data_IF_509647737509
#
_entry.id   IF_509647737509
#
_cell.length_a   1.000
_cell.length_b   1.000
_cell.length_c   1.000
_cell.angle_alpha   90.00
_cell.angle_beta   90.00
_cell.angle_gamma   90.00
#
_symmetry.space_group_name_H-M   'P 1'
#
loop_
_entity.id
_entity.type
_entity.pdbx_description
1 polymer ?
#
# COMPACT_ATOMS: atom_id res chain seq x y z
N UNK A 1 22.73 4.56 -1.37
CA UNK A 1 21.82 3.24 -2.16
C UNK A 1 22.68 1.64 -1.79
N UNK A 2 22.11 0.88 -1.44
CA UNK A 2 22.39 -0.64 -1.52
C UNK A 2 22.38 -1.25 -2.69
N UNK A 3 23.79 -1.91 -2.76
CA UNK A 3 24.01 -2.92 -4.03
C UNK A 3 23.34 -4.10 -4.00
N UNK A 4 22.12 -4.40 -5.46
CA UNK A 4 22.01 -5.49 -4.90
C UNK A 4 20.23 -5.11 -5.27
N UNK A 5 19.45 -3.86 -4.55
CA UNK A 5 19.03 -3.40 -4.72
C UNK A 5 17.69 -2.51 -5.62
N UNK A 6 17.03 -2.89 -6.23
CA UNK A 6 16.21 -2.20 -7.25
C UNK A 6 15.28 -0.98 -6.35
N UNK A 7 15.20 0.06 -7.09
CA UNK A 7 14.96 1.61 -6.14
C UNK A 7 13.89 2.25 -7.44
N UNK A 8 12.78 2.84 -6.76
CA UNK A 8 11.77 3.61 -7.15
C UNK A 8 11.92 4.56 -6.54
N UNK A 9 12.55 5.82 -6.46
CA UNK A 9 12.75 7.03 -5.62
C UNK A 9 11.76 7.92 -6.10
N UNK A 10 10.77 8.53 -5.38
CA UNK A 10 9.74 9.87 -5.47
C UNK A 10 10.01 11.11 -4.54
N UNK A 11 10.47 12.05 -5.46
CA UNK A 11 10.81 13.03 -4.25
C UNK A 11 9.60 13.48 -3.26
N UNK A 12 9.13 13.53 -2.45
CA UNK A 12 7.97 13.96 -1.59
C UNK A 12 7.94 14.69 -0.55
N UNK A 13 7.44 16.14 -0.25
CA UNK A 13 7.37 16.57 1.43
C UNK A 13 6.66 15.39 2.13
N UNK A 14 6.35 15.57 3.20
CA UNK A 14 5.71 15.37 4.03
C UNK A 14 4.52 16.38 4.12
N UNK A 15 4.17 16.79 3.27
CA UNK A 15 2.44 18.07 3.14
C UNK A 15 1.62 17.80 2.85
N UNK A 16 0.83 18.16 3.77
CA UNK A 16 -0.69 18.10 2.78
C UNK A 16 -0.93 18.82 1.36
N UNK A 17 -0.22 19.51 1.23
CA UNK A 17 -0.26 20.29 -0.27
C UNK A 17 1.05 19.28 -1.18
N UNK A 18 1.81 18.43 -0.43
CA UNK A 18 2.20 17.01 -1.58
C UNK A 18 0.94 16.76 -2.30
N UNK A 19 1.00 16.29 -3.92
CA UNK A 19 0.48 15.41 -4.57
C UNK A 19 1.08 14.38 -4.84
N UNK A 20 0.43 13.46 -4.35
CA UNK A 20 1.28 11.55 -3.99
C UNK A 20 0.24 11.14 -4.56
N UNK A 21 -0.99 10.80 -5.02
CA UNK A 21 -2.18 10.52 -5.97
C UNK A 21 -1.54 10.09 -7.33
N UNK A 22 -0.38 11.16 -8.15
CA UNK A 22 0.63 10.89 -9.32
C UNK A 22 1.20 10.05 -9.35
N UNK A 23 1.39 9.87 -8.17
CA UNK A 23 2.88 8.69 -7.88
C UNK A 23 2.29 7.29 -7.48
N UNK A 24 0.55 6.65 -7.59
CA UNK A 24 0.04 5.59 -6.77
C UNK A 24 0.36 4.82 -7.86
N UNK A 25 0.33 4.56 -9.47
CA UNK A 25 0.45 3.65 -10.39
C UNK A 25 1.73 3.24 -10.51
N UNK A 26 2.58 3.84 -10.61
CA UNK A 26 4.05 3.82 -10.29
C UNK A 26 4.91 3.13 -9.39
N UNK A 27 4.20 3.42 -8.13
CA UNK A 27 4.64 2.85 -6.53
C UNK A 27 3.65 1.17 -6.95
N UNK A 28 2.59 1.18 -7.21
CA UNK A 28 1.33 0.22 -7.05
C UNK A 28 2.17 -0.91 -8.08
N UNK A 29 3.03 -0.36 -9.66
CA UNK A 29 3.45 -1.37 -10.31
C UNK A 29 4.58 -1.69 -9.70
N UNK A 30 5.71 -1.09 -8.62
CA UNK A 30 7.06 -1.34 -8.46
C UNK A 30 6.61 -2.37 -7.54
N UNK A 31 5.36 -2.09 -6.46
CA UNK A 31 5.52 -3.31 -5.09
C UNK A 31 4.69 -4.65 -6.08
N UNK A 32 3.89 -4.32 -6.62
CA UNK A 32 3.17 -5.69 -7.11
C UNK A 32 3.63 -6.40 -8.32
N UNK A 33 5.12 -5.89 -9.16
CA UNK A 33 5.53 -6.78 -9.35
C UNK A 33 6.75 -7.41 -8.86
N UNK A 34 7.37 -6.62 -7.32
CA UNK A 34 8.34 -7.19 -6.61
C UNK A 34 7.54 -8.42 -5.53
N UNK A 35 6.52 -8.35 -5.29
CA UNK A 35 5.43 -9.24 -4.79
C UNK A 35 4.99 -10.59 -5.59
N UNK A 36 4.78 -10.59 -7.09
CA UNK A 36 4.67 -11.57 -7.73
C UNK A 36 5.58 -12.43 -8.24
N UNK A 37 7.29 -11.69 -8.10
CA UNK A 37 8.50 -12.23 -7.91
C UNK A 37 9.12 -13.30 -6.74
N UNK A 38 7.92 -13.18 -5.55
CA UNK A 38 8.24 -13.97 -4.25
C UNK A 38 9.14 -12.89 -3.84
N UNK A 39 9.84 -11.57 -4.00
CA UNK A 39 10.58 -10.70 -3.78
C UNK A 39 10.00 -10.03 -2.48
N UNK A 40 11.01 -9.21 -1.86
CA UNK A 40 10.49 -8.61 -0.20
C UNK A 40 10.90 -6.71 -0.95
N UNK A 41 9.56 -6.30 -0.74
CA UNK A 41 9.58 -4.91 -1.00
C UNK A 41 8.97 -3.77 0.42
N UNK A 42 10.41 -2.84 0.40
CA UNK A 42 10.63 -2.15 1.16
C UNK A 42 10.09 -1.12 1.15
N UNK A 43 8.47 -0.67 1.34
CA UNK A 43 8.52 1.15 0.97
C UNK A 43 8.57 1.78 2.46
N UNK A 44 9.36 2.97 2.16
CA UNK A 44 10.19 3.85 3.48
C UNK A 44 9.77 5.05 3.00
N UNK A 45 9.63 6.45 3.98
CA UNK A 45 9.87 7.77 4.14
C UNK A 45 10.85 7.83 4.97
N UNK A 46 11.19 9.28 5.82
CA UNK A 46 11.74 9.98 6.62
C UNK A 46 11.67 8.96 8.15
N UNK A 47 10.27 9.21 8.68
CA UNK A 47 9.55 8.44 9.75
C UNK A 47 8.92 6.92 9.84
N UNK A 48 8.58 6.51 8.37
CA UNK A 48 7.63 5.05 8.22
C UNK A 48 6.17 5.58 8.88
N UNK A 49 5.71 7.02 8.69
CA UNK A 49 4.19 6.95 9.71
C UNK A 49 3.64 7.65 8.64
N UNK A 50 3.86 9.08 7.36
CA UNK A 50 3.02 9.68 6.87
C UNK A 50 3.10 9.00 5.34
N UNK A 51 4.16 9.46 4.45
CA UNK A 51 4.39 9.19 2.86
C UNK A 51 4.65 7.73 2.51
N UNK A 52 5.28 7.40 3.20
CA UNK A 52 4.88 5.56 2.51
C UNK A 52 4.10 5.01 2.90
N UNK A 53 3.33 5.16 4.27
CA UNK A 53 1.93 4.50 4.36
C UNK A 53 0.83 5.17 3.40
N UNK A 54 0.87 6.15 3.41
CA UNK A 54 0.29 6.78 1.84
C UNK A 54 0.17 5.67 0.52
N UNK A 55 1.50 5.69 0.20
CA UNK A 55 1.65 4.66 -1.07
C UNK A 55 1.28 3.33 -0.33
N UNK A 56 1.12 2.50 0.73
CA UNK A 56 1.15 1.30 0.66
C UNK A 56 -0.37 0.96 1.45
N UNK A 57 -1.04 2.24 1.52
CA UNK A 57 -2.50 1.96 1.25
C UNK A 57 -3.37 2.03 -0.10
N UNK A 58 -2.59 2.77 -0.82
CA UNK A 58 -3.26 3.00 -2.00
C UNK A 58 -2.84 1.43 -2.85
N UNK A 59 -1.72 0.97 -2.62
CA UNK A 59 -1.36 0.00 -2.97
C UNK A 59 -2.54 -1.33 -2.41
N UNK A 60 -2.68 -1.40 -0.73
CA UNK A 60 -3.70 -2.52 -0.80
C UNK A 60 -4.69 -2.30 -1.18
N UNK A 61 -5.55 -0.99 -1.06
CA UNK A 61 -6.82 -0.33 -2.23
C UNK A 61 -6.95 -1.14 -2.82
N UNK A 62 -5.67 -1.28 -3.67
CA UNK A 62 -5.88 -1.73 -5.17
C UNK A 62 -5.79 -3.42 -5.20
N UNK A 63 -5.31 -4.05 -4.29
CA UNK A 63 -5.21 -5.36 -4.76
C UNK A 63 -6.45 -5.98 -3.54
N UNK A 64 -7.50 -5.37 -2.85
CA UNK A 64 -8.17 -5.66 -2.13
C UNK A 64 -9.64 -5.16 -3.08
N UNK A 65 -10.44 -5.60 -2.05
CA UNK A 65 -11.51 -4.54 -1.83
C UNK A 65 -12.26 -3.38 -1.15
N UNK A 66 -11.07 -3.38 -0.81
CA UNK A 66 -10.78 -2.32 1.12
C UNK A 66 -10.76 -0.92 0.35
N UNK A 67 -12.01 -0.10 1.24
CA UNK A 67 -11.78 1.15 1.20
C UNK A 67 -10.50 1.83 2.36
N UNK A 68 -10.26 2.86 2.13
CA UNK A 68 -8.72 3.13 2.91
C UNK A 68 -8.65 3.52 4.52
N UNK A 69 -9.56 3.28 4.85
CA UNK A 69 -9.93 3.18 6.18
C UNK A 69 -9.44 1.92 6.69
N UNK A 70 -9.66 0.82 5.96
CA UNK A 70 -9.78 -0.54 6.29
C UNK A 70 -8.44 -1.18 5.77
N UNK A 71 -7.43 -0.45 4.79
CA UNK A 71 -6.56 -0.25 4.21
C UNK A 71 -5.41 -0.09 5.43
N UNK A 72 -5.78 1.33 6.25
CA UNK A 72 -5.08 1.32 6.56
C UNK A 72 -5.17 1.36 8.44
N UNK A 73 -6.38 0.72 8.59
CA UNK A 73 -6.34 -0.42 9.77
C UNK A 73 -5.74 -1.65 9.54
N UNK A 74 -5.35 -2.29 8.16
CA UNK A 74 -4.65 -3.44 7.85
C UNK A 74 -2.78 -3.55 7.99
N UNK A 75 -2.26 -2.07 7.40
CA UNK A 75 -1.07 -1.21 7.95
C UNK A 75 -0.88 -1.06 9.56
N UNK A 76 -2.14 -0.30 10.10
CA UNK A 76 -1.54 -0.34 11.37
C UNK A 76 -1.38 -1.58 12.55
N UNK A 77 -2.44 -2.70 12.22
CA UNK A 77 -1.86 -4.25 12.46
C UNK A 77 -0.44 -4.41 12.61
N UNK A 78 0.07 -3.68 11.68
CA UNK A 78 1.61 -4.55 11.78
C UNK A 78 2.72 -2.77 12.02
N UNK A 79 2.12 -1.93 11.85
CA UNK A 79 2.90 -1.10 12.16
C UNK A 79 1.94 0.65 12.67
N UNK A 80 2.09 0.36 14.12
CA UNK A 80 1.20 1.17 15.31
C UNK A 80 0.91 2.68 14.68
N UNK A 81 1.80 3.35 14.88
CA UNK A 81 2.81 4.39 14.51
C UNK A 81 2.11 4.67 12.80
N UNK A 82 1.71 4.12 12.09
CA UNK A 82 0.94 4.53 10.58
C UNK A 82 -0.35 5.52 10.75
N UNK A 83 0.04 6.63 10.32
CA UNK A 83 -0.67 8.13 10.50
C UNK A 83 -0.61 8.94 9.21
N UNK A 84 -1.28 8.30 8.04
CA UNK A 84 -0.75 9.62 7.18
C UNK A 84 -1.65 11.04 7.17
N UNK A 85 -0.86 12.21 6.77
CA UNK A 85 -1.11 13.45 6.97
C UNK A 85 -2.47 13.72 6.61
N UNK A 86 -3.14 14.93 7.26
CA UNK A 86 -4.95 14.77 6.54
C UNK A 86 -4.72 15.04 5.00
N UNK A 87 -4.17 15.81 4.52
CA UNK A 87 -3.86 16.11 3.04
C UNK A 87 -3.72 14.71 1.80
N UNK A 88 -3.17 13.76 2.49
CA UNK A 88 -2.44 12.80 1.80
C UNK A 88 -4.20 11.63 2.37
N UNK A 89 -4.81 11.74 3.33
CA UNK A 89 -5.88 11.50 3.81
C UNK A 89 -6.99 11.68 3.24
N UNK A 90 -7.01 12.78 2.53
CA UNK A 90 -8.18 13.43 1.68
C UNK A 90 -7.81 12.84 0.40
N UNK A 91 -6.57 12.86 -0.09
CA UNK A 91 -6.07 12.27 -1.72
C UNK A 91 -6.33 10.45 -1.45
N UNK A 92 -6.27 9.52 -0.47
CA UNK A 92 -7.02 8.38 -0.36
C UNK A 92 -8.44 8.31 -0.57
N UNK A 93 -9.25 9.18 0.49
CA UNK A 93 -10.66 9.17 -0.10
C UNK A 93 -10.97 9.58 -1.37
N UNK A 94 -10.77 10.61 -2.06
CA UNK A 94 -10.85 10.85 -3.38
C UNK A 94 -10.42 9.44 -4.41
N UNK A 95 -9.15 8.77 -3.88
CA UNK A 95 -8.39 7.77 -5.08
C UNK A 95 -9.74 6.53 -5.07
N UNK A 96 -10.55 6.48 -3.56
CA UNK A 96 -11.01 5.17 -2.94
C UNK A 96 -12.78 5.71 -3.95
N UNK A 97 -13.08 6.81 -3.69
CA UNK A 97 -14.20 7.17 -4.42
C UNK A 97 -13.97 7.36 -5.90
N UNK A 98 -13.37 7.42 -6.52
CA UNK A 98 -13.10 8.36 -7.94
C UNK A 98 -12.28 7.45 -8.99
N UNK A 99 -10.88 6.26 -8.04
CA UNK A 99 -10.09 6.31 -8.81
C UNK A 99 -10.10 4.84 -8.81
N UNK A 100 -10.09 4.07 -7.54
CA UNK A 100 -9.60 2.96 -7.12
C UNK A 100 -10.14 1.82 -7.69
N UNK A 101 -11.95 1.65 -8.93
CA UNK A 101 -12.01 0.96 -9.12
C UNK A 101 -11.39 0.66 -10.65
N UNK A 102 -11.10 1.84 -10.99
CA UNK A 102 -10.09 1.90 -12.31
C UNK A 102 -9.26 1.16 -12.07
N UNK A 103 -8.15 1.59 -11.28
CA UNK A 103 -7.25 0.84 -10.75
C UNK A 103 -6.92 -1.17 -10.81
N UNK A 104 -8.58 -1.17 -9.89
CA UNK A 104 -8.17 -2.34 -9.96
C UNK A 104 -8.58 -3.04 -11.09
N UNK A 105 -9.20 -2.52 -12.10
CA UNK A 105 -9.65 -3.04 -13.66
C UNK A 105 -8.10 -3.11 -14.37
N UNK A 106 -7.38 -1.95 -14.30
CA UNK A 106 -6.31 -2.05 -14.81
C UNK A 106 -4.82 -3.15 -14.05
N UNK A 107 -5.32 -3.33 -13.32
CA UNK A 107 -3.93 -4.48 -12.24
C UNK A 107 -4.83 -5.82 -12.83
N UNK A 108 -5.89 -6.23 -13.04
CA UNK A 108 -6.59 -7.55 -13.60
C UNK A 108 -6.18 -7.33 -15.17
N UNK A 109 -6.04 -6.50 -15.44
CA UNK A 109 -5.28 -6.39 -17.25
C UNK A 109 -4.59 -6.65 -16.89
N UNK A 110 -3.50 -6.23 -16.47
CA UNK A 110 -1.67 -6.26 -16.63
C UNK A 110 -1.22 -7.55 -16.52
N UNK A 111 -2.19 -8.12 -14.93
CA UNK A 111 -1.15 -9.18 -14.34
C UNK A 111 -1.90 -10.61 -14.54
N UNK A 112 -3.31 -10.40 -14.54
CA UNK A 112 -4.51 -11.19 -14.35
C UNK A 112 -4.97 -11.55 -13.05
N UNK A 113 -5.62 -12.86 -12.84
CA UNK A 113 -5.99 -13.24 -11.44
C UNK A 113 -4.60 -13.37 -10.69
N UNK A 114 -4.36 -12.81 -9.69
CA UNK A 114 -2.91 -12.80 -8.66
C UNK A 114 -3.04 -13.73 -8.40
N UNK A 115 -1.74 -14.92 -8.06
CA UNK A 115 -1.44 -16.25 -7.46
C UNK A 115 -1.74 -15.42 -5.45
N UNK A 116 -1.54 -14.30 -4.96
CA UNK A 116 -1.50 -13.94 -4.19
C UNK A 116 -2.76 -13.62 -2.99
N UNK A 117 -3.18 -13.79 -1.73
CA UNK A 117 -4.23 -14.65 -1.17
C UNK A 117 -4.37 -12.62 -0.63
N UNK A 118 -4.24 -11.58 -1.25
CA UNK A 118 -3.84 -10.34 -0.36
C UNK A 118 -5.10 -10.20 0.12
N UNK A 119 -6.90 -10.70 -0.30
CA UNK A 119 -7.78 -9.81 -0.17
C UNK A 119 -8.10 -10.35 1.80
N UNK A 120 -7.66 -12.03 1.26
CA UNK A 120 -7.98 -13.22 2.97
C UNK A 120 -7.50 -12.72 3.47
N UNK A 121 -6.23 -12.40 3.29
CA UNK A 121 -4.61 -11.89 4.57
C UNK A 121 -5.47 -10.64 5.05
N UNK A 122 -5.76 -9.77 4.43
CA UNK A 122 -6.10 -8.34 4.99
C UNK A 122 -7.30 -8.76 5.75
N UNK A 123 -8.68 -9.26 5.32
CA UNK A 123 -9.82 -9.48 5.89
C UNK A 123 -9.67 -10.62 7.26
N UNK A 124 -8.42 -11.17 7.43
CA UNK A 124 -7.80 -11.66 7.98
C UNK A 124 -7.15 -11.18 9.50
N UNK A 125 -6.56 -9.84 9.29
CA UNK A 125 -5.97 -8.97 9.85
C UNK A 125 -7.59 -8.53 10.38
N UNK A 126 -8.31 -7.57 9.93
CA UNK A 126 -9.46 -7.13 10.03
C UNK A 126 -9.93 -7.75 11.51
N UNK A 127 -9.96 -8.92 11.27
CA UNK A 127 -11.02 -9.81 11.67
C UNK A 127 -10.57 -10.56 13.61
N UNK A 128 -9.56 -10.44 13.37
CA UNK A 128 -8.38 -10.42 14.52
C UNK A 128 -7.32 -9.62 14.96
N UNK A 129 -7.81 -8.48 15.96
CA UNK A 129 -6.55 -7.34 15.94
C UNK A 129 -6.16 -8.11 16.93
N UNK A 130 -4.57 -8.00 16.77
CA UNK A 130 -3.76 -8.67 17.70
C UNK A 130 -3.15 -9.91 18.19
N UNK A 131 -3.05 -10.81 16.83
CA UNK A 131 -2.64 -12.08 17.11
C UNK A 131 -0.97 -12.18 15.98
N UNK A 132 -0.25 -12.36 16.59
CA UNK A 132 0.89 -12.56 16.75
C UNK A 132 1.15 -14.01 15.00
N UNK A 133 0.40 -13.82 14.31
CA UNK A 133 -0.09 -14.82 13.49
C UNK A 133 0.45 -14.04 12.31
N UNK A 134 0.70 -12.86 11.87
CA UNK A 134 0.27 -12.36 10.48
C UNK A 134 1.86 -11.36 10.00
N UNK A 135 2.86 -11.73 11.13
CA UNK A 135 4.20 -11.39 10.85
C UNK A 135 4.46 -11.89 9.31
N UNK A 136 3.82 -12.62 8.60
CA UNK A 136 4.69 -13.22 7.22
C UNK A 136 4.03 -12.41 5.98
N UNK A 137 2.53 -11.76 6.54
CA UNK A 137 2.25 -10.52 5.27
C UNK A 137 2.76 -9.41 5.37
N UNK A 138 3.20 -8.80 6.95
CA UNK A 138 3.62 -7.34 7.52
C UNK A 138 4.88 -7.89 6.88
N UNK A 139 5.93 -8.56 6.72
CA UNK A 139 7.27 -9.05 6.22
C UNK A 139 7.34 -8.69 4.68
N UNK A 140 6.16 -8.47 4.12
CA UNK A 140 6.57 -8.67 2.84
C UNK A 140 5.90 -6.75 1.80
N UNK A 141 5.59 -5.97 2.86
CA UNK A 141 5.31 -5.13 2.39
C UNK A 141 6.75 -3.83 3.36
#
# INVERSE_FOLDING_TARGET
MLEGVKYLCIPAADSPSQNLTRHFKESIKFIHECRLRGEGCLVHCLAGVSRSVTLVIAYIMTVTDFGWEDALHTVRAGRSCANPNLGFQRQLQEFEKHEVHEYRQWLKEEYGESPLRDAEEARNILATPGVLKYWAFLRRL
#
